data_IF_482204731723
#
_entry.id   IF_482204731723
#
_cell.length_a   1.000
_cell.length_b   1.000
_cell.length_c   1.000
_cell.angle_alpha   90.00
_cell.angle_beta   90.00
_cell.angle_gamma   90.00
#
_symmetry.space_group_name_H-M   'P 1'
#
loop_
_entity.id
_entity.type
_entity.pdbx_description
1 polymer ?
#
# COMPACT_ATOMS: atom_id res chain seq x y z
N UNK A 1 9.12 -16.23 5.75
CA UNK A 1 10.13 -15.66 5.13
C UNK A 1 9.42 -14.81 3.64
N UNK A 2 8.87 -13.39 4.61
CA UNK A 2 8.17 -12.75 3.97
C UNK A 2 8.80 -11.34 3.23
N UNK A 3 10.17 -11.48 3.61
CA UNK A 3 11.12 -10.14 2.86
C UNK A 3 11.69 -10.45 1.69
N UNK A 4 11.04 -11.28 0.54
CA UNK A 4 11.43 -11.10 -0.71
C UNK A 4 9.89 -11.49 -1.35
N UNK A 5 9.84 -10.79 -2.23
CA UNK A 5 8.64 -10.98 -3.28
C UNK A 5 6.97 -11.05 -2.76
N UNK A 6 7.26 -10.85 -1.43
CA UNK A 6 6.11 -10.29 -0.59
C UNK A 6 4.91 -9.01 -1.33
N UNK A 7 6.17 -8.03 -0.27
CA UNK A 7 5.74 -6.72 -0.78
C UNK A 7 5.15 -6.20 -2.22
N UNK A 8 6.35 -6.82 -2.75
CA UNK A 8 6.78 -6.55 -4.79
C UNK A 8 5.32 -6.93 -5.43
N UNK A 9 4.94 -7.80 -5.44
CA UNK A 9 3.41 -8.41 -5.27
C UNK A 9 2.18 -8.34 -4.57
N UNK A 10 1.80 -7.42 -3.45
CA UNK A 10 1.03 -6.92 -3.07
C UNK A 10 0.65 -5.98 -3.94
N UNK A 11 -1.15 -6.58 -3.63
CA UNK A 11 -2.15 -6.24 -4.89
C UNK A 11 -3.22 -5.31 -4.18
N UNK A 12 -4.04 -4.78 -4.70
CA UNK A 12 -5.15 -4.18 -4.14
C UNK A 12 -6.74 -4.95 -4.21
N UNK A 13 -6.26 -6.18 -4.49
CA UNK A 13 -7.49 -7.09 -4.59
C UNK A 13 -8.56 -6.99 -3.22
N UNK A 14 -10.00 -6.87 -3.62
CA UNK A 14 -11.07 -6.45 -3.05
C UNK A 14 -10.75 -5.21 -2.18
N UNK A 15 -10.16 -4.14 -2.73
CA UNK A 15 -10.34 -3.06 -2.66
C UNK A 15 -9.48 -2.64 -1.35
N UNK A 16 -9.01 -3.38 -0.48
CA UNK A 16 -7.78 -3.88 0.60
C UNK A 16 -6.99 -2.60 0.57
N UNK A 17 -6.41 -1.78 0.96
CA UNK A 17 -5.47 -0.61 0.84
C UNK A 17 -4.40 -1.46 1.47
N UNK A 18 -3.11 -1.15 0.20
CA UNK A 18 -0.99 -1.83 1.31
C UNK A 18 -1.10 -1.38 1.92
N UNK A 19 -0.72 -2.74 3.00
CA UNK A 19 -0.27 -2.07 4.77
C UNK A 19 1.21 -0.90 4.34
N UNK A 20 1.58 -0.31 5.63
CA UNK A 20 2.67 0.28 5.74
C UNK A 20 3.90 -1.01 5.44
N UNK A 21 5.33 -0.49 5.21
CA UNK A 21 6.34 -1.30 5.93
C UNK A 21 7.17 -0.60 6.46
N UNK A 22 7.40 -1.56 7.57
CA UNK A 22 8.79 -0.62 8.58
C UNK A 22 10.00 -1.29 8.64
N UNK A 23 11.31 -0.53 8.78
CA UNK A 23 12.55 -1.16 8.30
C UNK A 23 13.10 -0.61 10.18
N UNK A 24 13.59 -1.60 10.52
CA UNK A 24 13.60 -2.16 11.78
C UNK A 24 15.61 -1.71 11.95
N UNK A 25 15.77 -1.17 13.03
CA UNK A 25 17.58 -1.41 13.01
C UNK A 25 17.74 -1.07 14.54
N UNK A 26 18.79 -1.44 15.19
CA UNK A 26 18.74 -1.67 16.64
C UNK A 26 18.43 -0.12 17.30
N UNK A 27 17.09 0.05 18.16
CA UNK A 27 17.12 1.12 19.05
C UNK A 27 15.63 1.83 18.16
N UNK A 28 15.85 1.47 16.58
CA UNK A 28 15.57 2.26 15.70
C UNK A 28 13.95 1.87 15.03
N UNK A 29 13.14 2.36 14.84
CA UNK A 29 12.02 1.70 13.74
C UNK A 29 11.34 2.40 12.91
N UNK A 30 11.98 2.71 11.71
CA UNK A 30 11.01 4.20 10.64
C UNK A 30 10.08 3.21 9.51
N UNK A 31 8.78 3.69 9.15
CA UNK A 31 8.10 3.55 8.30
C UNK A 31 8.83 3.85 7.06
N UNK A 32 9.14 3.10 5.94
CA UNK A 32 9.87 3.26 4.48
C UNK A 32 9.01 3.02 3.14
N UNK A 33 7.75 2.76 3.66
CA UNK A 33 6.51 2.63 2.77
C UNK A 33 5.17 3.13 3.63
N UNK A 34 4.57 3.83 3.43
CA UNK A 34 3.16 4.04 3.91
C UNK A 34 2.18 3.68 3.79
N UNK A 35 1.24 3.38 4.82
CA UNK A 35 0.12 2.45 4.24
C UNK A 35 -0.63 3.70 3.61
N UNK A 36 -1.55 2.70 2.16
CA UNK A 36 -2.50 3.22 1.36
C UNK A 36 -3.79 3.78 1.89
N UNK A 37 -4.39 4.90 1.63
CA UNK A 37 -5.66 5.51 2.19
C UNK A 37 -6.35 4.66 1.13
N UNK A 38 -7.47 5.15 1.65
CA UNK A 38 -9.18 4.92 0.57
C UNK A 38 -8.73 5.49 -0.54
N UNK A 39 -8.27 6.97 -0.44
CA UNK A 39 -8.37 7.78 -1.39
C UNK A 39 -7.28 7.28 -2.65
N UNK A 40 -6.16 6.77 -2.06
CA UNK A 40 -5.17 6.13 -3.12
C UNK A 40 -6.01 5.08 -4.10
N UNK A 41 -6.48 4.28 -3.57
CA UNK A 41 -7.41 3.32 -3.76
C UNK A 41 -8.14 4.14 -5.48
N UNK A 42 -8.96 4.81 -5.39
CA UNK A 42 -9.51 5.48 -6.14
C UNK A 42 -8.91 7.20 -6.87
N UNK A 43 -8.02 7.34 -6.77
CA UNK A 43 -6.57 8.52 -7.26
C UNK A 43 -6.60 8.11 -8.95
N UNK A 44 -6.88 7.02 -9.41
CA UNK A 44 -6.89 6.62 -10.81
C UNK A 44 -8.29 6.43 -11.66
N UNK A 45 -8.97 5.74 -10.71
CA UNK A 45 -10.65 5.97 -10.92
C UNK A 45 -11.14 7.47 -11.53
N UNK A 46 -11.83 7.30 -12.63
CA UNK A 46 -12.42 8.21 -13.51
C UNK A 46 -14.02 8.21 -13.82
N UNK A 47 -14.91 8.61 -13.17
CA UNK A 47 -16.47 8.71 -13.18
C UNK A 47 -16.78 9.80 -14.76
N UNK A 48 -16.78 9.13 -16.28
CA UNK A 48 -17.48 10.12 -16.87
C UNK A 48 -18.78 10.84 -16.51
N UNK A 49 -18.94 11.76 -17.32
CA UNK A 49 -20.06 12.69 -17.03
C UNK A 49 -21.16 12.48 -17.29
N UNK A 50 -21.46 11.60 -18.03
CA UNK A 50 -22.76 10.58 -18.94
C UNK A 50 -23.61 9.56 -18.04
N UNK A 51 -22.48 9.22 -16.24
CA UNK A 51 -23.37 8.46 -15.52
C UNK A 51 -23.89 8.97 -14.34
#
# INVERSE_FOLDING_TARGET
>A
NTGAYTFSMASNYNRIPRPAVVLVSPGRSDVIVERQTYDDLLRWDRIPEHL
#
